data_IF_048505608494
#
_entry.id   IF_048505608494
#
_cell.length_a   1.000
_cell.length_b   1.000
_cell.length_c   1.000
_cell.angle_alpha   90.00
_cell.angle_beta   90.00
_cell.angle_gamma   90.00
#
_symmetry.space_group_name_H-M   'P 1'
#
loop_
_entity.id
_entity.type
_entity.pdbx_description
1 polymer ?
#
# COMPACT_ATOMS: atom_id res chain seq x y z
N UNK A 1 -36.18 6.85 14.97
CA UNK A 1 -34.85 5.61 15.00
C UNK A 1 -33.37 6.60 14.89
N UNK A 2 -32.82 7.09 15.93
CA UNK A 2 -31.09 7.09 15.95
C UNK A 2 -30.36 5.91 16.35
N UNK A 3 -29.67 5.63 15.16
CA UNK A 3 -28.92 4.59 14.89
C UNK A 3 -27.95 5.29 16.30
N UNK A 4 -28.02 3.88 17.34
CA UNK A 4 -26.15 4.12 18.20
C UNK A 4 -25.12 3.86 17.65
N UNK A 5 -24.75 4.44 16.74
CA UNK A 5 -23.38 4.07 16.39
C UNK A 5 -22.09 4.52 16.99
N UNK A 6 -21.42 3.97 17.27
CA UNK A 6 -19.86 4.67 18.31
C UNK A 6 -19.48 5.21 17.54
N UNK A 7 -18.96 6.38 18.37
CA UNK A 7 -18.21 7.42 17.87
C UNK A 7 -17.03 6.96 17.22
N UNK A 8 -16.98 7.42 15.96
CA UNK A 8 -15.52 6.71 15.08
C UNK A 8 -14.41 6.86 15.57
N UNK A 9 -13.35 6.22 15.69
CA UNK A 9 -12.24 5.84 16.11
C UNK A 9 -11.24 7.69 16.13
N UNK A 10 -10.04 7.79 16.63
CA UNK A 10 -9.24 8.89 16.19
C UNK A 10 -8.87 8.16 14.74
N UNK A 11 -9.30 9.95 14.16
CA UNK A 11 -8.72 9.80 12.45
C UNK A 11 -6.86 9.79 12.32
N UNK A 12 -6.83 9.33 11.55
CA UNK A 12 -4.96 9.53 11.04
C UNK A 12 -4.74 9.69 9.74
N UNK A 13 -3.30 10.78 9.70
CA UNK A 13 -3.40 10.93 8.44
C UNK A 13 -1.55 10.06 8.05
N UNK A 14 -1.73 9.85 6.41
CA UNK A 14 -0.75 9.11 6.55
C UNK A 14 -0.11 9.50 4.89
N UNK A 15 1.20 9.24 4.40
CA UNK A 15 1.46 9.73 3.48
C UNK A 15 0.72 8.02 2.48
N UNK A 16 0.54 7.96 1.35
CA UNK A 16 0.11 7.06 0.27
C UNK A 16 1.61 5.65 0.41
N UNK A 17 2.55 6.21 0.46
CA UNK A 17 3.63 5.65 0.20
C UNK A 17 3.58 4.22 2.13
N UNK A 18 3.17 5.29 2.98
CA UNK A 18 3.20 4.97 4.02
C UNK A 18 1.82 3.86 4.58
N UNK A 19 0.83 4.11 3.41
CA UNK A 19 -0.54 3.26 3.99
C UNK A 19 0.11 2.27 3.69
N UNK A 20 0.34 2.23 1.52
CA UNK A 20 0.65 1.02 0.96
C UNK A 20 1.65 -0.20 1.71
N UNK A 21 2.74 0.73 2.43
CA UNK A 21 3.68 0.09 2.75
C UNK A 21 3.15 -0.93 3.99
N UNK A 22 2.41 -0.17 5.08
CA UNK A 22 1.02 -1.02 6.11
C UNK A 22 0.83 -2.49 5.21
N UNK A 23 0.04 -2.21 3.70
CA UNK A 23 -0.37 -3.35 3.23
C UNK A 23 0.18 -4.18 2.47
N UNK A 24 1.74 -4.12 2.58
CA UNK A 24 2.85 -5.24 2.26
C UNK A 24 3.18 -4.77 0.48
N UNK A 25 2.88 -3.51 0.26
CA UNK A 25 3.15 -2.97 -0.98
C UNK A 25 4.30 -2.80 -0.91
N UNK A 26 5.32 -2.76 -2.23
CA UNK A 26 6.56 -2.62 -2.44
C UNK A 26 7.23 -3.02 -3.56
N UNK A 27 7.97 -1.92 -3.82
CA UNK A 27 8.60 -1.73 -5.13
C UNK A 27 10.05 -3.00 -5.18
N UNK A 28 10.15 -4.00 -4.52
CA UNK A 28 11.34 -4.43 -4.47
C UNK A 28 11.42 -5.35 -5.73
N UNK A 29 12.78 -5.49 -5.60
CA UNK A 29 13.26 -5.94 -7.68
C UNK A 29 12.87 -7.69 -7.50
N UNK A 30 12.75 -8.28 -8.00
CA UNK A 30 12.02 -9.58 -8.07
C UNK A 30 13.84 -10.52 -8.20
N UNK A 31 13.68 -11.40 -7.91
CA UNK A 31 14.85 -12.12 -7.58
C UNK A 31 15.62 -12.50 -8.96
N UNK A 32 16.87 -12.52 -9.48
CA UNK A 32 17.28 -12.33 -10.61
C UNK A 32 17.35 -13.84 -11.41
N UNK A 33 17.41 -14.79 -10.01
CA UNK A 33 17.02 -16.51 -10.48
C UNK A 33 16.26 -16.40 -11.83
N UNK A 34 14.80 -15.72 -11.13
CA UNK A 34 13.65 -16.08 -12.27
C UNK A 34 14.44 -15.19 -13.67
N UNK A 35 14.65 -15.07 -13.81
CA UNK A 35 15.13 -14.22 -15.38
C UNK A 35 15.68 -15.21 -15.95
N UNK A 36 16.59 -16.23 -15.36
CA UNK A 36 17.15 -17.38 -16.32
C UNK A 36 16.11 -18.50 -16.28
N UNK A 37 15.08 -18.95 -14.68
CA UNK A 37 14.66 -20.26 -14.50
C UNK A 37 13.22 -19.68 -15.45
N UNK A 38 12.34 -18.77 -15.60
CA UNK A 38 11.56 -18.30 -15.60
C UNK A 38 11.33 -16.68 -15.93
N UNK A 39 11.65 -16.52 -17.58
CA UNK A 39 11.84 -15.05 -17.80
C UNK A 39 10.61 -14.43 -17.88
N UNK A 40 9.45 -15.17 -17.96
CA UNK A 40 8.37 -14.54 -17.79
C UNK A 40 7.34 -14.21 -16.78
N UNK A 41 7.96 -14.95 -16.04
CA UNK A 41 7.31 -14.55 -14.42
C UNK A 41 8.45 -13.76 -13.96
N UNK A 42 9.71 -13.54 -13.92
CA UNK A 42 10.42 -12.32 -14.17
C UNK A 42 9.94 -11.11 -14.59
N UNK A 43 9.65 -10.94 -15.41
CA UNK A 43 9.06 -9.75 -16.60
C UNK A 43 7.61 -9.36 -15.27
N UNK A 44 6.82 -10.25 -15.30
CA UNK A 44 5.48 -9.80 -14.69
C UNK A 44 5.86 -9.44 -13.49
N UNK A 45 6.33 -10.11 -12.51
CA UNK A 45 6.87 -9.61 -10.98
C UNK A 45 7.77 -8.36 -11.10
N UNK A 46 8.60 -7.99 -12.04
CA UNK A 46 8.91 -6.77 -12.22
C UNK A 46 8.39 -5.47 -12.68
N UNK A 47 7.54 -5.83 -13.26
CA UNK A 47 6.39 -4.84 -14.04
C UNK A 47 5.56 -4.69 -12.87
N UNK A 48 4.94 -5.41 -12.18
CA UNK A 48 4.04 -5.07 -10.49
C UNK A 48 4.83 -4.39 -9.90
N UNK A 49 6.43 -4.33 -9.69
CA UNK A 49 7.56 -3.95 -8.57
C UNK A 49 7.51 -2.55 -9.09
N UNK A 50 7.60 -2.31 -10.21
CA UNK A 50 7.79 -1.34 -11.08
C UNK A 50 5.94 -0.40 -10.78
N UNK A 51 5.16 -0.60 -10.36
CA UNK A 51 3.98 0.27 -10.60
C UNK A 51 4.03 0.60 -9.19
N UNK A 52 4.51 -0.20 -8.21
CA UNK A 52 4.59 -0.43 -6.49
C UNK A 52 5.56 0.50 -6.15
N UNK A 53 6.46 0.91 -7.46
CA UNK A 53 7.32 1.88 -6.72
C UNK A 53 7.03 3.09 -6.75
N UNK A 54 6.09 3.72 -8.06
CA UNK A 54 5.60 4.92 -8.82
C UNK A 54 4.93 5.13 -7.43
N UNK A 55 3.94 4.21 -7.20
CA UNK A 55 3.14 4.96 -5.82
C UNK A 55 3.41 4.74 -4.73
N UNK A 56 5.11 4.44 -4.19
CA UNK A 56 5.62 4.69 -3.53
C UNK A 56 6.33 5.85 -2.89
N UNK A 57 6.85 6.21 -4.72
CA UNK A 57 7.57 7.15 -4.89
C UNK A 57 7.88 8.63 -3.65
N UNK A 58 9.10 8.85 -3.77
CA UNK A 58 9.44 10.40 -2.75
C UNK A 58 9.38 11.26 -4.13
N UNK A 59 8.77 12.54 -4.00
CA UNK A 59 8.49 13.16 -4.45
C UNK A 59 7.32 12.93 -5.92
N UNK A 60 6.83 12.33 -5.55
CA UNK A 60 5.85 11.22 -6.61
C UNK A 60 4.93 11.33 -6.17
N UNK A 61 3.77 10.27 -6.47
CA UNK A 61 2.83 9.40 -5.87
C UNK A 61 2.86 8.90 -4.81
N UNK A 62 3.74 8.67 -3.87
CA UNK A 62 3.95 7.90 -2.22
C UNK A 62 3.88 9.16 -1.62
N UNK A 63 3.56 10.55 -1.92
CA UNK A 63 3.52 11.54 -1.04
C UNK A 63 1.76 12.31 -1.44
N UNK A 64 0.92 11.75 -1.72
CA UNK A 64 -0.11 11.84 -1.72
C UNK A 64 -0.94 11.50 0.12
N UNK A 65 -1.64 12.44 0.50
CA UNK A 65 -1.84 12.21 1.79
C UNK A 65 -3.43 11.18 1.67
N UNK A 66 -3.20 10.58 2.63
CA UNK A 66 -4.37 9.23 3.25
C UNK A 66 -4.98 9.79 4.24
N UNK A 67 -6.58 9.85 4.44
CA UNK A 67 -7.07 10.06 5.63
C UNK A 67 -7.55 8.40 6.03
N UNK A 68 -7.39 8.09 7.39
CA UNK A 68 -7.83 6.75 7.66
C UNK A 68 -8.73 7.08 8.84
N UNK A 69 -10.13 6.66 8.82
CA UNK A 69 -10.95 7.00 9.81
C UNK A 69 -11.51 5.27 10.01
N UNK A 70 -11.79 4.81 11.26
CA UNK A 70 -12.25 3.66 11.61
C UNK A 70 -13.40 3.61 12.23
N UNK A 71 -14.59 2.63 11.38
CA UNK A 71 -15.94 2.86 12.17
C UNK A 71 -16.60 1.54 12.20
N UNK A 72 -16.38 1.23 13.55
CA UNK A 72 -17.20 0.07 14.16
C UNK A 72 -16.06 -1.32 14.10
N UNK A 73 -14.64 -0.49 13.75
CA UNK A 73 -13.80 -2.43 13.27
C UNK A 73 -12.32 -1.64 14.02
N UNK A 74 -11.56 -2.31 14.24
CA UNK A 74 -9.57 -2.13 14.58
C UNK A 74 -9.10 -1.42 13.16
N UNK A 75 -8.49 -0.68 13.32
CA UNK A 75 -7.23 -0.35 12.24
C UNK A 75 -6.82 -1.11 11.50
N UNK A 76 -7.16 -1.39 9.94
CA UNK A 76 -6.45 -2.35 9.28
C UNK A 76 -5.25 -2.18 9.18
N UNK A 77 -4.49 -0.89 9.23
CA UNK A 77 -3.02 -1.00 9.03
C UNK A 77 -2.00 -1.15 10.09
N UNK A 78 -2.51 -1.71 11.14
CA UNK A 78 -1.76 -2.09 12.39
C UNK A 78 -1.91 -3.40 12.67
#
# INVERSE_FOLDING_TARGET
MRGGGRAPGPARLLTQRAALGALGVTGGRPPLALASTDPAAYVRALASAGEAAELTARGGLGDFGWLLQTVDIADPLT
#
